data_IF_059144994215
#
_entry.id   IF_059144994215
#
_cell.length_a   1.000
_cell.length_b   1.000
_cell.length_c   1.000
_cell.angle_alpha   90.00
_cell.angle_beta   90.00
_cell.angle_gamma   90.00
#
_symmetry.space_group_name_H-M   'P 1'
#
loop_
_entity.id
_entity.type
_entity.pdbx_description
1 polymer ?
#
# COMPACT_ATOMS: atom_id res chain seq x y z
N UNK A 1 -11.81 19.08 2.74
CA UNK A 1 -11.35 18.06 3.19
C UNK A 1 -11.82 16.51 2.16
N UNK A 2 -11.43 15.89 1.14
CA UNK A 2 -11.71 15.08 0.51
C UNK A 2 -12.51 13.93 1.24
N UNK A 3 -13.72 13.50 1.91
CA UNK A 3 -13.86 12.22 2.29
C UNK A 3 -13.71 11.02 1.62
N UNK A 4 -13.91 9.80 2.36
CA UNK A 4 -13.42 8.42 2.05
C UNK A 4 -14.92 8.25 0.78
N UNK A 5 -14.80 8.17 -0.58
CA UNK A 5 -16.12 7.75 -1.32
C UNK A 5 -16.45 6.75 -0.75
N UNK A 6 -17.86 6.34 -0.46
CA UNK A 6 -18.94 5.84 0.20
C UNK A 6 -18.93 4.04 -0.19
N UNK A 7 -18.56 4.23 -1.84
CA UNK A 7 -18.57 2.64 -2.50
C UNK A 7 -17.20 2.08 -2.38
N UNK A 8 -16.33 2.96 -1.67
CA UNK A 8 -14.80 2.59 -1.51
C UNK A 8 -14.89 2.09 0.23
N UNK A 9 -15.65 2.89 0.80
CA UNK A 9 -15.46 2.32 2.32
C UNK A 9 -15.13 1.09 2.96
N UNK A 10 -16.29 0.14 2.39
CA UNK A 10 -15.92 -1.29 2.86
C UNK A 10 -14.73 -2.08 2.73
N UNK A 11 -13.91 -1.44 1.76
CA UNK A 11 -12.35 -1.72 0.82
C UNK A 11 -11.66 -1.56 1.90
N UNK A 12 -11.55 0.01 2.44
CA UNK A 12 -10.53 0.64 3.10
C UNK A 12 -10.62 0.26 4.44
N UNK A 13 -12.21 -0.29 4.95
CA UNK A 13 -11.47 -0.55 6.41
C UNK A 13 -10.55 -0.85 6.88
N UNK A 14 -10.40 -0.81 8.63
CA UNK A 14 -9.32 -1.48 9.11
C UNK A 14 -9.57 -3.59 8.86
N UNK A 15 -8.41 -3.73 8.55
CA UNK A 15 -8.43 -5.25 8.11
C UNK A 15 -8.30 -6.46 9.07
N UNK A 16 -8.39 -7.41 8.87
CA UNK A 16 -7.98 -8.68 9.65
C UNK A 16 -6.49 -8.59 10.48
N UNK A 17 -6.46 -9.91 11.12
CA UNK A 17 -5.25 -10.08 11.43
C UNK A 17 -4.92 -10.66 10.81
N UNK A 18 -3.32 -10.55 10.12
CA UNK A 18 -2.68 -11.42 9.15
C UNK A 18 -2.78 -11.22 7.58
N UNK A 19 -4.20 -10.37 7.54
CA UNK A 19 -4.06 -10.15 6.04
C UNK A 19 -3.57 -9.19 5.50
N UNK A 20 -3.36 -10.09 3.70
CA UNK A 20 -2.56 -9.62 2.49
C UNK A 20 -3.97 -8.81 1.89
N UNK A 21 -3.85 -7.35 1.41
CA UNK A 21 -4.41 -6.70 1.01
C UNK A 21 -3.42 -6.20 -0.26
N UNK A 22 -3.76 -6.58 -1.72
CA UNK A 22 -2.76 -6.43 -2.75
C UNK A 22 -3.62 -5.16 -3.81
N UNK A 23 -2.89 -4.18 -4.15
CA UNK A 23 -3.11 -2.58 -5.02
C UNK A 23 -3.02 -3.35 -6.43
N UNK A 24 -2.94 -3.43 -7.51
CA UNK A 24 -2.29 -3.71 -8.66
C UNK A 24 -2.42 -2.18 -9.45
N UNK A 25 -1.37 -2.03 -10.28
CA UNK A 25 -1.67 -0.52 -11.13
C UNK A 25 -0.86 -1.38 -12.75
N UNK A 26 -1.18 -0.09 -13.38
CA UNK A 26 -0.84 0.18 -14.69
C UNK A 26 -0.52 1.22 -15.16
N UNK A 27 0.92 1.08 -16.35
CA UNK A 27 0.67 2.80 -16.43
C UNK A 27 0.07 3.37 -17.34
N UNK A 28 -0.36 4.95 -16.87
CA UNK A 28 -1.05 5.78 -16.58
C UNK A 28 -2.23 5.26 -15.37
N UNK A 29 -2.27 4.27 -14.53
CA UNK A 29 -3.11 4.64 -13.52
C UNK A 29 -2.52 3.85 -12.25
N UNK A 30 -2.44 4.91 -11.05
CA UNK A 30 -1.55 4.48 -10.15
C UNK A 30 -2.60 4.48 -9.39
N UNK A 31 -1.91 3.26 -8.45
CA UNK A 31 -2.70 2.83 -7.02
C UNK A 31 -2.29 3.67 -5.67
N UNK A 32 -1.60 4.97 -6.23
CA UNK A 32 -1.13 6.24 -5.12
C UNK A 32 -2.61 6.64 -4.21
N UNK A 33 -3.71 6.99 -4.93
CA UNK A 33 -4.97 7.38 -4.38
C UNK A 33 -5.89 6.28 -3.16
N UNK A 34 -5.47 5.12 -3.62
CA UNK A 34 -5.60 4.23 -3.08
C UNK A 34 -5.24 4.21 -1.75
N UNK A 35 -3.85 4.05 -1.92
CA UNK A 35 -2.70 4.18 -0.71
C UNK A 35 -3.49 5.08 0.55
N UNK A 36 -2.98 6.74 -0.21
CA UNK A 36 -3.82 7.44 0.54
C UNK A 36 -4.97 7.35 1.36
N UNK A 37 -6.22 6.77 0.78
CA UNK A 37 -6.94 6.48 1.14
C UNK A 37 -7.04 5.07 2.42
N UNK A 38 -6.20 4.44 2.29
CA UNK A 38 -6.30 3.50 3.30
C UNK A 38 -5.16 4.47 4.44
N UNK A 39 -4.39 5.35 4.32
CA UNK A 39 -3.88 5.99 5.16
C UNK A 39 -4.96 7.16 6.18
N UNK A 40 -5.73 8.14 5.13
CA UNK A 40 -6.94 8.76 5.54
C UNK A 40 -7.77 7.58 6.83
N UNK A 41 -8.42 6.21 6.78
CA UNK A 41 -8.80 5.36 7.09
C UNK A 41 -8.24 4.72 8.40
N UNK A 42 -7.07 4.87 8.61
CA UNK A 42 -6.13 4.39 9.00
C UNK A 42 -5.49 5.49 9.95
N UNK A 43 -5.46 6.81 9.78
CA UNK A 43 -4.32 7.56 10.63
C UNK A 43 -5.45 8.96 10.59
N UNK A 44 -6.37 9.10 9.77
CA UNK A 44 -7.62 10.27 10.48
C UNK A 44 -7.87 10.09 11.75
N UNK A 45 -7.75 11.34 12.01
CA UNK A 45 -8.16 12.12 13.59
C UNK A 45 -9.93 11.59 13.83
N UNK A 46 -10.27 10.90 14.21
CA UNK A 46 -11.35 10.66 14.78
C UNK A 46 -12.91 11.53 14.08
N UNK A 47 -13.15 10.44 12.37
CA UNK A 47 -14.33 10.57 12.25
C UNK A 47 -15.36 10.27 13.52
N UNK A 48 -15.05 10.85 14.42
CA UNK A 48 -16.24 10.93 15.86
C UNK A 48 -17.81 10.63 15.43
N UNK A 49 -17.99 11.18 13.89
CA UNK A 49 -19.26 11.07 13.04
C UNK A 49 -19.31 10.29 12.34
N UNK A 50 -18.53 9.27 11.75
CA UNK A 50 -18.60 7.65 11.13
C UNK A 50 -18.87 6.75 12.20
N UNK A 51 -19.85 6.63 12.46
CA UNK A 51 -19.85 5.06 13.48
C UNK A 51 -20.19 4.16 12.95
N UNK A 52 -19.45 3.85 12.04
CA UNK A 52 -18.78 2.07 12.06
C UNK A 52 -17.59 1.93 11.82
N UNK A 53 -17.51 1.52 13.07
CA UNK A 53 -16.26 0.24 13.00
C UNK A 53 -14.76 0.50 13.30
N UNK A 54 -14.63 1.57 13.66
CA UNK A 54 -13.22 2.30 13.88
C UNK A 54 -12.58 2.10 15.24
N UNK A 55 -13.44 1.17 15.96
CA UNK A 55 -12.62 1.37 17.09
C UNK A 55 -12.29 -0.65 16.67
N UNK A 56 -11.14 -0.79 16.59
CA UNK A 56 -10.53 -2.08 16.92
C UNK A 56 -11.40 -2.72 17.80
N UNK A 57 -11.57 -3.96 17.92
CA UNK A 57 -12.65 -4.78 18.79
C UNK A 57 -11.72 -4.66 20.49
N UNK A 58 -10.39 -4.49 20.17
CA UNK A 58 -9.80 -4.28 21.87
C UNK A 58 -9.93 -2.91 21.91
N UNK A 59 -9.77 -1.47 21.15
CA UNK A 59 -10.13 -0.23 21.60
C UNK A 59 -8.24 0.06 21.13
N UNK A 60 -7.48 -0.37 20.60
CA UNK A 60 -5.83 -0.97 20.29
C UNK A 60 -5.54 0.43 19.32
N UNK A 61 -4.82 1.50 19.23
CA UNK A 61 -4.34 2.16 18.32
C UNK A 61 -3.76 1.72 16.94
N UNK A 62 -4.61 2.11 15.91
CA UNK A 62 -3.87 1.77 14.41
C UNK A 62 -2.32 2.81 14.41
N UNK A 63 -1.79 2.04 14.07
CA UNK A 63 -0.22 2.18 13.62
C UNK A 63 -0.31 2.30 12.15
N UNK A 64 0.55 3.03 11.18
CA UNK A 64 1.11 2.74 9.96
C UNK A 64 2.50 2.74 9.89
N UNK A 65 2.92 1.67 9.19
CA UNK A 65 4.69 2.22 8.61
C UNK A 65 4.43 1.85 7.13
N UNK A 66 4.59 2.70 6.27
CA UNK A 66 4.53 3.05 5.26
C UNK A 66 6.17 2.46 4.77
N UNK A 67 6.59 1.91 3.62
CA UNK A 67 7.74 1.71 2.47
C UNK A 67 7.65 1.88 1.42
N UNK A 68 7.73 2.86 0.65
CA UNK A 68 8.09 3.02 -0.31
C UNK A 68 9.57 3.14 -1.59
N UNK A 69 9.62 2.19 -2.26
CA UNK A 69 10.66 1.66 -3.18
C UNK A 69 11.22 2.75 -4.03
N UNK A 70 9.42 3.36 -4.93
CA UNK A 70 9.77 4.54 -6.03
C UNK A 70 9.36 5.69 -5.56
N UNK A 71 8.70 6.38 -4.14
CA UNK A 71 8.24 7.78 -3.67
C UNK A 71 9.02 8.17 -2.35
N UNK A 72 9.44 9.28 -2.44
CA UNK A 72 10.04 10.00 -1.02
C UNK A 72 8.60 10.63 -0.34
N UNK A 73 8.76 10.79 1.14
CA UNK A 73 8.11 11.15 1.59
C UNK A 73 7.74 12.45 1.70
N UNK A 74 8.35 13.34 1.11
CA UNK A 74 7.43 14.47 0.54
C UNK A 74 6.36 14.07 -0.57
N UNK A 75 6.38 13.28 -1.55
CA UNK A 75 5.04 13.11 -2.11
C UNK A 75 4.16 12.78 -1.38
N UNK A 76 4.19 11.54 -0.56
CA UNK A 76 3.36 11.13 0.46
C UNK A 76 2.84 12.20 1.57
N UNK A 77 3.40 13.01 1.90
CA UNK A 77 3.19 14.50 2.45
C UNK A 77 2.26 15.36 1.69
N UNK A 78 2.28 15.43 0.55
CA UNK A 78 1.87 16.09 -0.18
C UNK A 78 0.29 15.53 -0.36
N UNK A 79 0.27 14.19 -0.65
CA UNK A 79 -1.12 14.12 -0.71
C UNK A 79 -1.87 13.67 0.11
N UNK A 80 -1.13 13.07 1.71
CA UNK A 80 -2.01 13.31 2.73
C UNK A 80 -2.13 14.73 3.29
N UNK A 81 -1.84 15.71 3.29
CA UNK A 81 -2.60 16.98 3.64
C UNK A 81 -3.42 17.46 3.25
N UNK A 82 -3.76 17.10 1.82
CA UNK A 82 -4.72 17.54 0.54
C UNK A 82 -5.84 16.56 1.17
N UNK A 83 -5.41 15.54 2.04
CA UNK A 83 -6.70 14.69 3.10
C UNK A 83 -6.82 15.07 4.32
N UNK A 84 -6.14 16.06 4.52
CA UNK A 84 -6.32 16.80 6.31
C UNK A 84 -5.28 15.86 7.11
N UNK A 85 -4.36 14.83 6.46
CA UNK A 85 -3.24 14.29 7.71
C UNK A 85 -2.16 14.57 7.26
N UNK A 86 -1.52 14.89 8.70
CA UNK A 86 -0.31 15.77 9.05
C UNK A 86 0.62 14.37 9.40
N UNK A 87 1.27 13.81 8.37
CA UNK A 87 2.13 12.79 8.63
C UNK A 87 3.20 13.30 9.75
N UNK A 88 3.64 14.42 9.92
CA UNK A 88 4.73 14.71 10.40
C UNK A 88 3.78 14.98 12.44
N UNK A 89 3.29 15.13 12.41
CA UNK A 89 2.17 15.54 13.99
C UNK A 89 2.18 13.84 13.89
N UNK A 90 1.79 12.51 13.07
CA UNK A 90 1.35 11.54 13.16
C UNK A 90 2.65 10.65 13.73
N UNK A 91 4.04 10.91 12.79
CA UNK A 91 4.74 10.56 13.39
C UNK A 91 5.21 10.62 14.90
N UNK A 92 5.30 12.03 15.51
CA UNK A 92 5.79 12.40 16.50
C UNK A 92 4.67 12.20 17.74
N UNK A 93 3.36 11.16 17.34
CA UNK A 93 2.75 10.49 18.49
C UNK A 93 3.04 9.29 17.76
N UNK A 94 4.15 8.67 17.33
CA UNK A 94 4.72 7.25 17.24
C UNK A 94 3.12 6.05 16.59
N UNK A 95 2.40 7.16 16.06
CA UNK A 95 1.17 6.14 15.14
C UNK A 95 1.53 6.49 13.70
N UNK A 96 2.55 6.73 12.93
CA UNK A 96 2.87 6.71 11.79
C UNK A 96 4.58 6.54 11.38
N UNK A 97 5.38 5.42 10.87
CA UNK A 97 6.17 5.69 10.58
C UNK A 97 6.70 5.29 9.14
N UNK A 98 7.60 6.12 8.14
CA UNK A 98 7.97 5.96 6.82
C UNK A 98 9.48 5.61 6.64
N UNK A 99 9.91 4.28 5.96
CA UNK A 99 11.26 3.80 5.29
C UNK A 99 11.15 4.34 4.01
N UNK A 100 12.27 5.07 3.64
CA UNK A 100 12.69 5.81 2.60
C UNK A 100 13.33 4.43 1.72
N UNK A 101 13.00 3.43 1.04
CA UNK A 101 13.58 2.70 -0.05
C UNK A 101 13.84 3.15 -1.30
N UNK A 102 14.05 4.62 -1.74
CA UNK A 102 14.53 5.05 -2.61
C UNK A 102 15.76 5.62 -2.63
N UNK A 103 16.15 7.07 -1.63
CA UNK A 103 16.90 7.85 -2.05
C UNK A 103 18.48 7.32 -1.80
N UNK A 104 18.84 6.33 -0.92
CA UNK A 104 20.38 5.62 -0.36
C UNK A 104 19.85 3.92 -0.98
N UNK A 105 19.39 3.85 -1.62
CA UNK A 105 18.94 2.62 -1.84
C UNK A 105 20.64 1.65 -2.79
N UNK A 106 20.48 2.77 -3.68
CA UNK A 106 21.79 2.30 -4.75
C UNK A 106 23.10 3.27 -4.24
N UNK A 107 22.72 4.49 -3.89
CA UNK A 107 23.52 5.65 -4.29
C UNK A 107 24.04 6.08 -2.63
N UNK A 108 25.30 6.35 -2.47
CA UNK A 108 25.39 6.85 -1.22
C UNK A 108 25.15 8.16 -1.41
N UNK A 109 24.41 9.16 -0.14
CA UNK A 109 24.31 10.56 0.33
C UNK A 109 25.53 11.46 -0.36
N UNK A 110 25.12 11.93 -1.46
CA UNK A 110 26.05 12.91 -2.20
C UNK A 110 26.62 13.70 -1.25
N UNK A 111 25.82 14.10 0.18
CA UNK A 111 25.80 14.90 0.96
C UNK A 111 25.47 14.73 2.38
N UNK A 112 25.81 14.28 4.02
CA UNK A 112 25.13 14.37 5.12
C UNK A 112 24.79 15.53 4.80
N UNK A 113 23.24 16.00 4.69
CA UNK A 113 22.94 16.72 5.03
C UNK A 113 22.19 17.15 6.80
N UNK A 114 23.31 17.92 7.64
CA UNK A 114 22.85 17.89 8.74
C UNK A 114 21.16 18.32 8.72
N UNK A 115 20.55 17.56 9.54
CA UNK A 115 18.93 18.01 9.62
C UNK A 115 18.20 17.24 8.50
N UNK A 116 18.60 16.34 7.75
CA UNK A 116 17.42 15.50 6.54
C UNK A 116 18.15 14.25 6.64
N UNK A 117 18.85 13.54 7.47
CA UNK A 117 18.47 12.33 7.27
C UNK A 117 17.39 11.72 7.36
N UNK A 118 16.68 11.34 7.16
CA UNK A 118 15.74 10.25 6.96
C UNK A 118 16.30 9.11 7.60
N UNK A 119 15.44 9.42 9.07
CA UNK A 119 16.43 8.12 10.15
C UNK A 119 16.01 6.86 9.62
N UNK A 120 15.07 6.87 9.21
CA UNK A 120 15.10 4.92 8.30
C UNK A 120 15.34 5.03 6.94
N UNK A 121 16.07 5.38 6.38
CA UNK A 121 16.38 5.02 5.10
C UNK A 121 16.84 3.52 5.15
N UNK A 122 16.41 2.78 3.70
CA UNK A 122 17.18 1.71 3.78
C UNK A 122 18.78 2.42 2.76
N UNK A 123 19.60 1.64 2.95
CA UNK A 123 20.88 2.01 2.72
C UNK A 123 21.69 0.35 2.24
N UNK A 124 21.99 0.90 0.76
CA UNK A 124 22.42 -0.17 -0.13
C UNK A 124 21.45 -1.47 -0.23
N UNK A 125 21.65 -2.24 -1.42
CA UNK A 125 20.24 -2.75 -1.86
C UNK A 125 20.67 -4.77 -1.62
N UNK A 126 21.05 -4.84 -0.67
CA UNK A 126 21.44 -5.89 0.04
C UNK A 126 20.09 -6.40 0.39
N UNK A 127 20.10 -7.98 0.40
CA UNK A 127 18.47 -7.89 0.65
C UNK A 127 18.14 -8.46 2.16
N UNK A 128 19.38 -8.35 3.36
CA UNK A 128 19.40 -8.21 4.74
C UNK A 128 19.14 -6.93 5.12
N UNK A 129 19.62 -5.85 4.35
CA UNK A 129 19.74 -4.77 4.92
C UNK A 129 18.46 -3.76 4.87
N UNK A 130 17.61 -4.48 3.45
CA UNK A 130 16.08 -4.49 3.13
C UNK A 130 15.66 -4.77 4.40
N UNK A 131 15.60 -5.99 4.76
CA UNK A 131 14.98 -6.65 6.17
C UNK A 131 15.04 -6.41 7.19
N UNK A 132 16.13 -5.97 7.26
CA UNK A 132 16.64 -5.56 8.67
C UNK A 132 15.94 -4.07 9.28
N UNK A 133 15.89 -3.29 8.32
CA UNK A 133 15.53 -1.93 8.22
C UNK A 133 14.49 -2.04 8.76
N UNK A 134 13.16 -2.62 7.78
CA UNK A 134 12.06 -3.05 7.99
C UNK A 134 11.61 -3.85 9.24
N UNK A 135 12.05 -4.80 9.67
CA UNK A 135 11.52 -5.29 10.51
C UNK A 135 11.96 -4.56 12.07
N UNK A 136 13.47 -3.86 12.29
CA UNK A 136 13.47 -3.15 13.16
C UNK A 136 13.09 -2.01 13.39
N UNK A 137 11.92 -1.39 12.51
CA UNK A 137 11.03 -0.22 12.45
C UNK A 137 10.18 -0.90 12.81
N UNK A 138 9.52 -2.12 12.57
CA UNK A 138 8.08 -2.12 12.45
C UNK A 138 8.17 -2.51 14.39
N UNK A 139 9.72 -3.24 14.95
CA UNK A 139 9.74 -3.84 16.28
C UNK A 139 9.61 -2.61 16.80
N UNK A 140 10.13 -1.85 16.49
CA UNK A 140 9.73 0.04 17.43
C UNK A 140 8.91 0.90 17.46
N UNK A 141 7.87 0.39 15.97
CA UNK A 141 6.75 1.26 16.00
C UNK A 141 5.60 -0.16 16.87
N UNK A 142 6.48 -1.06 17.03
CA UNK A 142 5.66 -1.75 18.23
C UNK A 142 5.41 -2.39 19.66
N UNK A 143 6.39 -1.05 20.37
CA UNK A 143 7.42 -1.11 21.68
C UNK A 143 5.87 -0.08 22.40
N UNK A 144 4.67 0.17 21.62
CA UNK A 144 3.49 0.47 22.73
C UNK A 144 2.34 0.19 21.98
N UNK A 145 1.19 -0.10 22.74
CA UNK A 145 -0.13 -1.05 22.57
C UNK A 145 -0.28 -0.09 21.57
N UNK A 146 -0.79 -1.04 20.04
CA UNK A 146 -1.36 -0.74 19.13
C UNK A 146 -1.28 -1.89 18.03
N UNK A 147 -1.79 -1.67 16.77
CA UNK A 147 -1.82 -2.85 15.88
C UNK A 147 -1.10 -1.96 14.37
N UNK A 148 0.01 -2.67 13.97
CA UNK A 148 0.88 -2.02 13.07
C UNK A 148 0.25 -2.39 11.69
N UNK A 149 -0.24 -1.66 10.52
CA UNK A 149 -0.51 -2.06 9.47
C UNK A 149 0.61 -1.71 8.63
N UNK A 150 1.37 -2.58 7.88
CA UNK A 150 2.36 -2.63 6.92
C UNK A 150 1.74 -2.06 5.75
N UNK A 151 2.26 -0.95 5.18
CA UNK A 151 2.24 -0.10 3.54
C UNK A 151 3.53 -0.70 2.55
N UNK A 152 3.51 -0.73 1.55
CA UNK A 152 4.47 -1.40 1.09
C UNK A 152 3.80 -0.96 -0.45
N UNK A 153 4.72 0.25 -0.82
CA UNK A 153 4.81 1.03 -1.93
C UNK A 153 5.66 0.58 -3.23
N UNK A 154 5.17 -0.16 -4.21
CA UNK A 154 6.17 -0.80 -5.17
C UNK A 154 7.31 -1.83 -5.35
N UNK A 155 7.00 -2.60 -4.56
CA UNK A 155 7.98 -3.33 -4.01
C UNK A 155 9.17 -4.80 -5.23
N UNK A 156 7.86 -4.83 -6.16
CA UNK A 156 8.51 -4.83 -7.21
C UNK A 156 9.39 -4.20 -8.42
N UNK A 157 10.07 -2.60 -7.66
CA UNK A 157 10.87 -2.31 -8.38
C UNK A 157 12.37 -2.95 -8.19
N UNK A 158 12.43 -3.58 -6.61
CA UNK A 158 13.68 -4.51 -6.44
C UNK A 158 13.83 -5.91 -7.27
N UNK A 159 13.22 -6.11 -8.18
CA UNK A 159 13.42 -7.14 -9.46
C UNK A 159 14.03 -6.50 -10.36
N UNK A 160 13.54 -5.47 -10.47
CA UNK A 160 14.41 -4.68 -11.73
C UNK A 160 15.40 -4.32 -11.36
N UNK A 161 16.12 -3.71 -10.28
CA UNK A 161 16.78 -3.09 -9.59
C UNK A 161 17.73 -4.07 -9.26
N UNK A 162 18.09 -4.99 -8.68
CA UNK A 162 18.96 -5.92 -7.93
C UNK A 162 19.59 -6.86 -8.78
N UNK A 163 19.28 -7.09 -9.96
CA UNK A 163 19.99 -7.93 -10.88
C UNK A 163 19.73 -9.58 -10.22
N UNK A 164 20.54 -10.39 -10.54
CA UNK A 164 20.31 -11.64 -9.88
C UNK A 164 20.36 -11.71 -8.29
N UNK A 165 20.36 -10.83 -7.71
CA UNK A 165 20.29 -11.19 -6.07
C UNK A 165 19.37 -11.34 -5.51
N UNK A 166 18.03 -10.86 -6.63
CA UNK A 166 16.48 -11.30 -5.23
C UNK A 166 15.86 -11.34 -6.90
N UNK A 167 15.15 -12.46 -6.47
CA UNK A 167 14.12 -13.09 -7.68
C UNK A 167 12.61 -13.11 -6.64
N UNK A 168 11.46 -13.32 -7.43
CA UNK A 168 10.51 -14.03 -6.67
C UNK A 168 10.22 -14.57 -5.40
N UNK A 169 11.00 -15.58 -5.06
CA UNK A 169 11.38 -16.61 -4.38
C UNK A 169 11.72 -15.70 -2.74
N UNK A 170 12.69 -15.15 -3.53
CA UNK A 170 13.64 -14.38 -1.81
C UNK A 170 13.30 -13.18 -1.52
N UNK A 171 12.21 -12.64 -2.33
CA UNK A 171 11.17 -11.63 -1.90
C UNK A 171 9.97 -11.89 -1.25
N UNK A 172 9.62 -13.17 -1.80
CA UNK A 172 8.27 -14.32 -1.08
C UNK A 172 8.55 -14.19 0.45
N UNK A 173 9.33 -15.08 0.63
CA UNK A 173 10.23 -15.26 1.70
C UNK A 173 10.08 -14.23 2.31
N UNK A 174 10.65 -12.83 2.34
CA UNK A 174 11.20 -11.37 3.27
C UNK A 174 9.88 -11.48 3.09
N UNK A 175 8.81 -11.15 2.65
CA UNK A 175 7.23 -10.62 2.99
C UNK A 175 6.67 -11.66 3.65
N UNK A 176 7.05 -13.01 4.14
CA UNK A 176 6.17 -13.95 4.81
C UNK A 176 6.84 -13.26 6.28
N UNK A 177 8.03 -13.23 6.23
CA UNK A 177 8.32 -12.51 7.53
C UNK A 177 8.03 -11.46 8.38
N UNK A 178 7.64 -10.20 7.49
CA UNK A 178 7.05 -8.74 7.37
C UNK A 178 5.57 -9.35 7.60
N UNK A 179 4.74 -10.26 7.07
CA UNK A 179 3.49 -10.32 7.26
C UNK A 179 3.18 -11.20 9.08
N UNK A 180 4.52 -11.75 9.17
CA UNK A 180 4.37 -12.36 10.64
C UNK A 180 4.37 -11.17 11.33
N UNK A 181 5.15 -9.96 11.10
CA UNK A 181 5.82 -9.54 12.14
C UNK A 181 4.25 -8.31 12.24
N UNK A 182 3.55 -7.81 11.27
CA UNK A 182 2.84 -6.67 11.36
C UNK A 182 1.23 -7.07 11.74
N UNK A 183 0.35 -6.32 11.69
CA UNK A 183 -0.73 -6.86 11.88
C UNK A 183 -1.35 -7.06 10.57
N UNK A 184 -1.43 -6.94 9.58
CA UNK A 184 -1.85 -6.76 8.40
C UNK A 184 -0.94 -6.21 7.08
N UNK A 185 -0.91 -6.31 5.85
CA UNK A 185 0.06 -5.68 5.20
C UNK A 185 -1.00 -5.28 3.93
N UNK A 186 -0.54 -4.36 3.47
CA UNK A 186 -1.04 -3.65 2.10
C UNK A 186 0.42 -3.79 1.11
N UNK A 187 0.01 -4.05 -0.25
CA UNK A 187 1.06 -4.13 -1.20
C UNK A 187 0.58 -3.90 -1.87
N UNK A 188 1.21 -2.65 -3.07
CA UNK A 188 1.40 -2.54 -4.50
C UNK A 188 2.77 -2.73 -5.47
N UNK A 189 1.71 -3.12 -6.23
CA UNK A 189 2.94 -3.63 -7.77
C UNK A 189 2.38 -3.25 -8.79
N UNK A 190 2.89 -3.13 -9.98
CA UNK A 190 2.89 -2.88 -11.17
C UNK A 190 1.51 -4.23 -11.69
N UNK A 191 1.09 -4.56 -13.15
CA UNK A 191 0.31 -5.77 -13.47
C UNK A 191 0.25 -4.98 -14.76
N UNK A 192 0.95 -4.06 -15.05
CA UNK A 192 1.67 -4.02 -16.40
C UNK A 192 1.38 -6.06 -18.07
N UNK A 193 1.21 -5.44 -18.68
CA UNK A 193 0.80 -6.91 -19.60
C UNK A 193 2.44 -7.35 -20.12
N UNK A 194 3.16 -6.40 -20.61
CA UNK A 194 4.44 -6.68 -20.59
C UNK A 194 5.13 -7.85 -19.29
N UNK A 195 4.56 -7.38 -18.13
CA UNK A 195 4.94 -7.79 -16.72
C UNK A 195 4.48 -8.83 -16.30
N UNK A 196 3.08 -8.46 -16.12
CA UNK A 196 1.95 -9.52 -15.75
C UNK A 196 1.75 -11.46 -16.73
N UNK A 197 2.07 -10.78 -17.54
CA UNK A 197 2.16 -11.95 -18.48
C UNK A 197 3.62 -12.53 -19.48
N UNK A 198 4.39 -11.77 -19.23
CA UNK A 198 5.34 -12.15 -20.18
C UNK A 198 6.24 -13.31 -19.50
N UNK A 199 6.98 -14.00 -19.89
CA UNK A 199 8.05 -15.00 -19.60
C UNK A 199 9.32 -15.65 -20.54
N UNK A 200 9.60 -13.86 -21.17
CA UNK A 200 10.49 -14.32 -21.80
C UNK A 200 11.80 -13.59 -21.72
N UNK A 201 12.23 -12.80 -20.33
CA UNK A 201 12.89 -12.72 -19.82
C UNK A 201 12.87 -13.22 -18.35
N UNK A 202 14.11 -13.16 -17.57
CA UNK A 202 14.28 -13.59 -16.01
C UNK A 202 13.38 -12.42 -14.97
N UNK A 203 13.33 -11.27 -15.63
CA UNK A 203 12.55 -10.14 -15.23
C UNK A 203 10.96 -10.22 -15.12
N UNK A 204 10.89 -10.57 -16.40
CA UNK A 204 8.77 -11.19 -16.55
C UNK A 204 9.02 -12.41 -15.86
N UNK A 205 9.51 -13.41 -15.53
CA UNK A 205 9.33 -14.21 -15.10
C UNK A 205 9.35 -14.38 -13.77
N UNK A 206 10.07 -13.48 -12.85
CA UNK A 206 10.05 -12.92 -11.65
C UNK A 206 9.23 -12.76 -11.23
N UNK A 207 8.46 -11.12 -11.88
CA UNK A 207 7.39 -10.78 -11.71
C UNK A 207 6.62 -11.29 -11.89
N UNK A 208 6.08 -11.57 -13.36
CA UNK A 208 4.89 -12.57 -13.22
C UNK A 208 4.49 -13.67 -11.87
N UNK A 209 5.68 -14.35 -11.61
CA UNK A 209 5.56 -15.53 -10.18
C UNK A 209 5.25 -14.93 -9.44
N UNK A 210 5.97 -13.77 -8.74
CA UNK A 210 5.44 -13.19 -7.36
C UNK A 210 3.92 -12.32 -7.85
N UNK A 211 3.75 -11.47 -8.50
CA UNK A 211 2.35 -10.90 -8.60
C UNK A 211 1.62 -11.94 -8.59
N UNK A 212 1.33 -12.75 -9.15
CA UNK A 212 0.53 -14.18 -9.56
C UNK A 212 0.37 -15.01 -7.87
N UNK A 213 1.87 -14.96 -7.35
CA UNK A 213 1.83 -15.89 -6.26
C UNK A 213 0.55 -14.98 -5.05
N UNK A 214 0.99 -13.66 -5.35
CA UNK A 214 0.64 -12.64 -4.06
C UNK A 214 -0.84 -12.35 -4.47
N UNK A 215 -1.33 -12.14 -5.55
CA UNK A 215 -2.64 -12.09 -5.90
C UNK A 215 -3.58 -13.43 -5.80
N UNK A 216 -2.75 -14.54 -5.42
CA UNK A 216 -3.47 -15.98 -4.90
C UNK A 216 -3.63 -15.45 -3.50
N UNK A 217 -2.45 -15.31 -2.88
CA UNK A 217 -2.40 -14.94 -1.36
C UNK A 217 -3.81 -13.70 -0.77
N UNK A 218 -4.05 -13.12 -1.89
CA UNK A 218 -4.62 -11.35 -1.12
C UNK A 218 -6.12 -11.94 -0.95
N UNK A 219 -6.59 -11.45 0.45
CA UNK A 219 -8.12 -11.78 0.92
C UNK A 219 -8.72 -10.78 -0.02
N UNK A 220 -7.55 -9.80 -0.29
CA UNK A 220 -8.39 -8.68 -1.09
C UNK A 220 -7.69 -8.23 -2.46
N UNK A 221 -7.70 -8.06 -3.24
CA UNK A 221 -7.19 -7.36 -5.00
C UNK A 221 -7.76 -6.24 -5.15
N UNK A 222 -7.47 -5.19 -5.70
CA UNK A 222 -7.82 -3.80 -5.89
C UNK A 222 -6.81 -3.80 -7.10
N UNK A 223 -7.36 -3.54 -8.33
CA UNK A 223 -6.83 -3.17 -9.93
C UNK A 223 -7.27 -2.10 -10.47
N UNK A 224 -6.26 -1.59 -10.49
CA UNK A 224 -6.67 0.07 -11.50
C UNK A 224 -6.10 -0.36 -12.90
N UNK A 225 -6.89 0.02 -13.70
CA UNK A 225 -6.90 0.35 -15.12
C UNK A 225 -7.40 1.20 -15.84
N UNK A 226 -6.78 1.40 -17.21
CA UNK A 226 -7.66 2.61 -17.82
C UNK A 226 -8.87 1.88 -18.43
N UNK A 227 -9.59 3.21 -18.93
CA UNK A 227 -10.74 2.80 -19.85
C UNK A 227 -10.19 2.16 -21.41
N UNK A 228 -11.05 0.78 -21.41
CA UNK A 228 -10.74 -0.03 -22.82
C UNK A 228 -11.06 0.77 -23.74
N UNK A 229 -11.88 2.26 -23.88
CA UNK A 229 -12.25 2.76 -24.78
C UNK A 229 -11.38 4.11 -25.05
N UNK A 230 -10.18 3.89 -24.15
CA UNK A 230 -9.55 5.54 -23.86
C UNK A 230 -9.60 6.39 -23.23
N UNK A 231 -9.74 7.61 -23.28
CA UNK A 231 -9.96 8.78 -22.60
C UNK A 231 -10.96 9.44 -22.42
N UNK A 232 -11.50 9.68 -20.74
CA UNK A 232 -12.08 10.03 -21.04
C UNK A 232 -12.49 11.37 -19.44
N UNK A 233 -13.44 12.56 -20.10
CA UNK A 233 -12.92 13.98 -19.27
C UNK A 233 -13.40 13.82 -17.49
N UNK A 234 -13.97 13.07 -17.31
CA UNK A 234 -14.58 12.84 -16.09
C UNK A 234 -14.43 11.22 -14.99
N UNK A 235 -13.50 10.40 -16.17
CA UNK A 235 -13.29 9.25 -15.65
C UNK A 235 -11.38 9.29 -15.95
N UNK A 236 -11.10 9.01 -14.88
CA UNK A 236 -9.22 8.19 -14.71
C UNK A 236 -9.35 6.49 -15.35
N UNK A 237 -10.34 5.83 -14.74
CA UNK A 237 -10.40 4.39 -15.14
C UNK A 237 -11.11 3.67 -14.53
N UNK A 238 -10.96 2.32 -14.74
CA UNK A 238 -11.61 1.32 -13.90
C UNK A 238 -10.86 0.67 -12.06
N UNK A 239 -11.31 0.41 -11.47
CA UNK A 239 -11.00 0.18 -10.15
C UNK A 239 -11.55 -1.40 -9.99
N UNK A 240 -11.18 -2.67 -10.36
CA UNK A 240 -11.81 -3.88 -10.13
C UNK A 240 -11.11 -3.98 -8.42
N UNK A 241 -12.18 -4.78 -7.75
CA UNK A 241 -12.22 -5.49 -6.65
C UNK A 241 -12.99 -6.77 -6.93
N UNK A 242 -11.40 -7.69 -6.00
CA UNK A 242 -11.73 -9.09 -5.75
C UNK A 242 -11.57 -9.38 -4.73
N UNK A 243 -12.51 -9.95 -4.23
CA UNK A 243 -12.23 -10.73 -2.91
C UNK A 243 -11.40 -12.05 -2.46
N UNK A 244 -10.61 -12.39 -1.49
CA UNK A 244 -10.31 -13.71 -1.87
C UNK A 244 -11.46 -14.57 -0.92
N UNK A 245 -10.70 -16.32 -0.67
CA UNK A 245 -11.43 -16.96 -0.20
C UNK A 245 -11.45 -16.97 1.37
N UNK A 246 -12.48 -16.11 1.74
CA UNK A 246 -12.12 -16.12 3.41
C UNK A 246 -13.30 -16.95 4.00
N UNK A 247 -12.53 -18.25 4.37
CA UNK A 247 -13.25 -18.79 4.95
C UNK A 247 -13.17 -18.63 6.14
N UNK A 248 -14.34 -18.68 7.24
CA UNK A 248 -14.38 -18.05 8.61
C UNK A 248 -14.96 -16.94 9.29
N UNK A 249 -15.29 -15.90 7.96
CA UNK A 249 -15.88 -14.79 8.49
C UNK A 249 -17.06 -15.56 9.94
N UNK A 250 -17.13 -15.32 10.53
CA UNK A 250 -18.29 -14.72 11.76
C UNK A 250 -19.57 -14.46 11.03
N UNK A 251 -20.61 -14.84 11.63
CA UNK A 251 -22.18 -13.97 11.16
C UNK A 251 -22.62 -12.60 10.83
N UNK A 252 -21.85 -11.84 11.66
CA UNK A 252 -21.91 -10.65 11.73
C UNK A 252 -20.93 -9.94 10.72
N UNK A 253 -20.37 -10.32 10.00
CA UNK A 253 -19.23 -9.56 9.17
C UNK A 253 -19.69 -9.54 7.87
N UNK A 254 -19.91 -8.25 7.39
CA UNK A 254 -20.71 -7.91 6.23
C UNK A 254 -19.68 -8.07 5.11
N UNK A 255 -20.16 -9.46 4.04
CA UNK A 255 -18.84 -10.22 3.20
C UNK A 255 -19.11 -8.88 1.94
N UNK A 256 -17.76 -8.05 1.89
CA UNK A 256 -17.58 -7.25 0.97
C UNK A 256 -17.82 -8.43 -0.27
N UNK A 257 -18.33 -7.80 -1.73
CA UNK A 257 -18.70 -8.07 -2.76
C UNK A 257 -17.57 -8.25 -3.93
N UNK A 258 -17.18 -9.08 -4.65
CA UNK A 258 -16.36 -8.64 -6.15
C UNK A 258 -16.99 -7.29 -6.80
N UNK A 259 -16.79 -6.31 -7.05
CA UNK A 259 -17.39 -5.28 -8.05
C UNK A 259 -15.97 -4.62 -8.78
N UNK A 260 -16.67 -3.75 -9.61
CA UNK A 260 -15.66 -2.96 -10.81
C UNK A 260 -16.81 -1.52 -10.51
N UNK A 261 -15.75 -0.74 -10.43
CA UNK A 261 -15.84 0.89 -9.87
C UNK A 261 -15.33 1.50 -11.21
N UNK A 262 -16.30 2.66 -11.71
CA UNK A 262 -15.58 4.07 -12.44
C UNK A 262 -14.60 4.56 -11.10
N UNK A 263 -13.75 5.45 -11.18
CA UNK A 263 -12.74 6.34 -10.41
C UNK A 263 -12.36 7.48 -11.12
N UNK A 264 -12.39 8.70 -10.49
CA UNK A 264 -11.79 9.87 -11.15
C UNK A 264 -11.06 10.83 -10.12
N UNK A 265 -9.65 10.61 -10.46
CA UNK A 265 -8.86 11.83 -9.46
C UNK A 265 -8.99 12.80 -9.99
N UNK A 266 -8.74 14.01 -9.33
CA UNK A 266 -9.03 15.42 -9.25
C UNK A 266 -7.40 15.78 -9.22
N UNK A 267 -7.15 17.45 -9.78
CA UNK A 267 -6.07 18.00 -9.22
C UNK A 267 -5.52 18.30 -7.75
N UNK A 268 -6.59 18.04 -7.07
CA UNK A 268 -6.82 18.55 -5.84
C UNK A 268 -6.92 17.41 -4.80
N UNK A 269 -6.63 16.18 -5.04
CA UNK A 269 -6.69 15.19 -4.72
C UNK A 269 -8.60 14.58 -4.29
N UNK A 270 -9.12 15.06 -4.65
CA UNK A 270 -10.67 14.76 -4.71
C UNK A 270 -10.24 13.67 -5.48
N UNK A 271 -10.84 12.38 -4.96
CA UNK A 271 -11.35 10.83 -5.57
C UNK A 271 -13.27 10.95 -5.61
N UNK A 272 -13.25 10.63 -6.87
CA UNK A 272 -14.44 10.32 -6.88
C UNK A 272 -14.84 8.37 -7.27
N UNK A 273 -15.99 7.65 -6.79
CA UNK A 273 -16.12 6.48 -6.94
C UNK A 273 -17.41 6.09 -7.23
N UNK A 274 -17.43 5.25 -8.69
CA UNK A 274 -19.10 5.60 -9.29
C UNK A 274 -19.40 4.31 -9.73
N UNK A 275 -20.80 3.77 -9.98
CA UNK A 275 -21.16 2.33 -10.32
C UNK A 275 -21.05 2.72 -11.89
N UNK A 276 -20.58 1.66 -13.03
CA UNK A 276 -20.81 1.78 -14.45
C UNK A 276 -22.85 2.12 -14.54
N UNK A 277 -22.90 3.29 -15.58
CA UNK A 277 -24.32 3.51 -15.81
C UNK A 277 -25.04 4.09 -14.83
N UNK A 278 -24.70 4.79 -13.74
CA UNK A 278 -25.22 6.00 -13.09
C UNK A 278 -24.44 7.33 -13.81
#
# INVERSE_FOLDING_TARGET
>A
MSQIPHLLSPYVAFPSESSLILLTSVLGASTNWLVLRYLQSYLGQNLETLSIANETEDGATTKVLLVSFMRDLAFWKDGARKLGLDLDKLAAKKKFAFIDGLSELYLEPARPKAGTRSANAIRGNELENIRNTVKNTLTELQAGSGKVVLVIDQLDLLLATSGDKLNAVALGDTLVDWRLAAHSTILTLAADTPLAGGHDTPLETNHAALLLSLAHQADLVMSVRLLDTGTARDVSGVCRITTGDAEGKGPNEQKTEARELLYFVGGDSAVRVFERGQ
#
